data_IF_168963734525
#
_entry.id   IF_168963734525
#
_cell.length_a   1.000
_cell.length_b   1.000
_cell.length_c   1.000
_cell.angle_alpha   90.00
_cell.angle_beta   90.00
_cell.angle_gamma   90.00
#
_symmetry.space_group_name_H-M   'P 1'
#
loop_
_entity.id
_entity.type
_entity.pdbx_description
1 polymer ?
#
# COMPACT_ATOMS: atom_id res chain seq x y z
N UNK A 1 -20.93 25.58 -24.00
CA UNK A 1 -20.57 26.23 -23.14
C UNK A 1 -19.50 25.31 -22.45
N UNK A 2 -18.20 24.89 -22.41
CA UNK A 2 -17.52 24.12 -22.22
C UNK A 2 -16.54 24.35 -20.91
N UNK A 3 -16.99 23.86 -19.70
CA UNK A 3 -16.27 24.10 -18.37
C UNK A 3 -15.44 23.15 -18.07
N UNK A 4 -14.37 23.94 -18.28
CA UNK A 4 -12.82 23.74 -18.47
C UNK A 4 -12.52 23.74 -16.85
N UNK A 5 -12.41 22.31 -16.48
CA UNK A 5 -11.97 21.76 -15.12
C UNK A 5 -10.75 22.17 -14.82
N UNK A 6 -10.33 23.54 -14.15
CA UNK A 6 -9.02 23.98 -14.13
C UNK A 6 -8.48 23.21 -13.25
N UNK A 7 -7.78 21.79 -13.54
CA UNK A 7 -6.49 21.54 -13.15
C UNK A 7 -5.62 22.34 -12.31
N UNK A 8 -5.67 22.30 -11.15
CA UNK A 8 -4.53 23.18 -10.53
C UNK A 8 -3.40 22.47 -9.88
N UNK A 9 -2.14 23.06 -10.70
CA UNK A 9 -1.20 22.08 -10.33
C UNK A 9 -0.49 22.27 -8.63
N UNK A 10 -0.15 21.39 -7.76
CA UNK A 10 0.28 21.41 -6.32
C UNK A 10 1.49 22.10 -6.63
N UNK A 11 2.07 22.18 -7.68
CA UNK A 11 3.44 22.32 -7.13
C UNK A 11 3.55 24.27 -8.22
N UNK A 12 2.76 24.61 -8.52
CA UNK A 12 2.51 26.21 -8.84
C UNK A 12 3.40 26.95 -7.75
N UNK A 13 2.89 27.05 -6.73
CA UNK A 13 3.86 27.82 -5.91
C UNK A 13 5.39 27.24 -5.58
N UNK A 14 5.72 26.52 -6.15
CA UNK A 14 7.24 26.16 -5.61
C UNK A 14 8.17 26.42 -6.75
N UNK A 15 9.06 26.66 -6.48
CA UNK A 15 10.54 26.91 -6.89
C UNK A 15 11.07 25.57 -7.70
N UNK A 16 11.95 25.67 -8.51
CA UNK A 16 12.56 24.30 -9.57
C UNK A 16 13.37 23.56 -8.37
N UNK A 17 14.18 24.94 -7.49
CA UNK A 17 14.86 24.12 -5.90
C UNK A 17 14.14 23.33 -5.05
N UNK A 18 13.26 24.42 -4.63
CA UNK A 18 11.98 23.51 -4.09
C UNK A 18 11.42 22.21 -4.16
N UNK A 19 10.95 22.77 -5.27
CA UNK A 19 10.41 21.26 -5.90
C UNK A 19 11.45 19.74 -5.98
N UNK A 20 12.46 20.03 -6.37
CA UNK A 20 13.85 19.11 -6.35
C UNK A 20 14.35 18.56 -5.17
N UNK A 21 14.44 19.49 -3.98
CA UNK A 21 14.43 18.91 -2.78
C UNK A 21 13.17 18.31 -1.96
N UNK A 22 11.96 18.60 -2.72
CA UNK A 22 10.93 17.60 -1.90
C UNK A 22 10.25 16.55 -2.77
N UNK A 23 10.60 16.19 -4.06
CA UNK A 23 11.24 15.10 -4.64
C UNK A 23 11.91 14.32 -4.29
N UNK A 24 13.40 15.07 -3.82
CA UNK A 24 14.66 13.91 -3.35
C UNK A 24 13.98 13.34 -1.94
N UNK A 25 13.08 14.42 -1.21
CA UNK A 25 12.50 13.95 0.01
C UNK A 25 11.46 12.60 -0.43
N UNK A 26 10.84 12.61 -0.86
CA UNK A 26 9.37 11.71 -1.60
C UNK A 26 10.41 10.62 -1.75
N UNK A 27 11.02 10.44 -2.89
CA UNK A 27 11.74 9.57 -3.40
C UNK A 27 12.84 8.90 -2.79
N UNK A 28 13.65 9.70 -1.66
CA UNK A 28 14.73 9.36 -0.35
C UNK A 28 14.04 8.39 0.12
N UNK A 29 12.54 8.42 0.35
CA UNK A 29 11.48 7.58 1.69
C UNK A 29 11.16 6.25 1.05
N UNK A 30 11.97 5.76 0.18
CA UNK A 30 11.69 4.53 -0.39
C UNK A 30 10.95 3.60 0.48
N UNK A 31 10.07 2.98 0.07
CA UNK A 31 9.38 1.66 1.29
C UNK A 31 10.68 1.05 2.17
N UNK A 32 10.63 0.89 2.76
CA UNK A 32 11.72 -0.18 3.69
C UNK A 32 11.17 -1.77 3.50
N UNK A 33 10.97 -2.05 2.17
CA UNK A 33 10.60 -3.29 2.06
C UNK A 33 11.49 -4.21 2.10
N UNK A 34 11.87 -5.31 3.08
CA UNK A 34 12.25 -7.12 3.92
C UNK A 34 11.78 -7.33 2.74
N UNK A 35 13.04 -8.35 2.35
CA UNK A 35 12.99 -9.90 1.55
C UNK A 35 12.61 -10.88 2.47
N UNK A 36 11.42 -11.67 2.06
CA UNK A 36 10.80 -12.48 2.77
C UNK A 36 11.21 -13.97 2.33
N UNK A 37 11.94 -14.97 2.57
CA UNK A 37 11.06 -16.33 1.80
C UNK A 37 9.65 -17.50 2.61
N UNK A 38 9.27 -17.50 1.17
CA UNK A 38 7.75 -18.07 2.16
C UNK A 38 7.54 -18.96 1.23
N UNK A 39 6.87 -20.40 1.80
CA UNK A 39 6.61 -21.43 1.21
C UNK A 39 5.32 -21.04 1.23
N UNK A 40 4.16 -21.82 0.01
CA UNK A 40 3.05 -21.95 -0.14
C UNK A 40 2.64 -22.63 -0.95
N UNK A 41 1.63 -23.61 -0.88
CA UNK A 41 0.97 -24.94 -1.91
C UNK A 41 1.34 -24.16 -3.21
N UNK A 42 1.42 -24.81 -4.42
CA UNK A 42 1.87 -24.64 -5.70
C UNK A 42 0.60 -24.13 -6.30
N UNK A 43 -0.72 -25.27 -6.25
CA UNK A 43 -2.29 -24.57 -6.54
C UNK A 43 -2.63 -23.45 -6.15
N UNK A 44 -2.31 -22.71 -4.92
CA UNK A 44 -2.63 -21.36 -4.58
C UNK A 44 -1.84 -20.47 -5.17
N UNK A 45 -0.73 -20.70 -5.30
CA UNK A 45 0.06 -19.43 -5.75
C UNK A 45 -0.05 -19.64 -7.67
N UNK A 46 -0.58 -20.48 -7.94
CA UNK A 46 -1.21 -20.87 -9.61
C UNK A 46 -2.36 -20.23 -9.40
N UNK A 47 -3.09 -19.88 -8.59
CA UNK A 47 -4.39 -19.35 -8.60
C UNK A 47 -4.76 -18.18 -8.49
N UNK A 48 -3.28 -17.10 -7.58
CA UNK A 48 -2.98 -16.26 -7.43
C UNK A 48 -2.46 -15.55 -8.61
N UNK A 49 -1.57 -16.03 -9.99
CA UNK A 49 -1.42 -16.11 -10.52
C UNK A 49 -2.14 -15.40 -12.00
N UNK A 50 -2.76 -16.43 -11.85
CA UNK A 50 -4.66 -16.48 -12.75
C UNK A 50 -5.18 -15.48 -12.27
N UNK A 51 -5.39 -15.06 -11.13
CA UNK A 51 -6.57 -13.38 -10.64
C UNK A 51 -5.85 -12.60 -11.21
N UNK A 52 -4.55 -12.75 -11.01
CA UNK A 52 -3.07 -11.23 -11.26
C UNK A 52 -3.47 -11.06 -12.86
N UNK A 53 -3.20 -12.12 -13.84
CA UNK A 53 -3.88 -12.03 -14.87
C UNK A 53 -4.89 -11.37 -15.29
N UNK A 54 -6.02 -12.09 -14.73
CA UNK A 54 -7.60 -11.50 -15.00
C UNK A 54 -7.83 -9.91 -14.67
N UNK A 55 -6.75 -9.53 -13.35
CA UNK A 55 -6.94 -8.02 -12.78
C UNK A 55 -5.67 -7.16 -13.75
N UNK A 56 -4.96 -7.41 -15.02
CA UNK A 56 -3.94 -6.71 -15.25
C UNK A 56 -3.00 -6.95 -14.83
N UNK A 57 -2.36 -7.13 -13.32
CA UNK A 57 -1.52 -6.55 -12.58
C UNK A 57 -0.15 -7.88 -12.08
N UNK A 58 0.80 -7.43 -12.38
CA UNK A 58 1.61 -8.58 -11.44
C UNK A 58 1.50 -9.48 -10.13
N UNK A 59 1.60 -10.72 -10.06
CA UNK A 59 1.26 -11.52 -9.34
C UNK A 59 1.36 -10.59 -7.75
N UNK A 60 3.01 -11.19 -8.12
CA UNK A 60 3.56 -9.86 -5.93
C UNK A 60 2.39 -8.53 -5.55
N UNK A 61 2.34 -8.35 -6.75
CA UNK A 61 1.39 -6.53 -6.60
C UNK A 61 -0.13 -7.20 -5.81
N UNK A 62 -0.89 -8.10 -6.49
CA UNK A 62 -2.02 -8.89 -6.13
C UNK A 62 -1.63 -9.31 -4.92
N UNK A 63 -0.06 -10.07 -4.64
CA UNK A 63 -0.27 -10.38 -3.57
C UNK A 63 -0.12 -9.72 -2.10
N UNK A 64 0.37 -8.12 -2.21
CA UNK A 64 1.04 -7.46 -1.47
C UNK A 64 -0.73 -6.98 -0.91
N UNK A 65 -1.46 -6.12 -1.82
CA UNK A 65 -2.80 -5.69 -1.72
C UNK A 65 -3.38 -6.66 -1.06
N UNK A 66 -3.42 -7.73 -1.25
CA UNK A 66 -4.48 -9.22 -0.51
C UNK A 66 -3.53 -9.10 1.09
N UNK A 67 -2.78 -9.29 1.25
CA UNK A 67 -1.53 -9.32 2.66
C UNK A 67 -2.21 -7.93 3.49
N UNK A 68 -2.36 -6.69 2.99
CA UNK A 68 -2.12 -5.39 3.36
C UNK A 68 -3.64 -5.59 3.84
N UNK A 69 -4.96 -5.79 3.26
CA UNK A 69 -6.06 -6.05 3.24
C UNK A 69 -6.32 -6.81 4.58
N UNK A 70 -5.86 -7.99 4.33
CA UNK A 70 -6.09 -8.99 5.37
C UNK A 70 -5.92 -8.58 6.78
N UNK A 71 -4.28 -7.76 6.64
CA UNK A 71 -4.01 -7.18 7.86
C UNK A 71 -4.63 -6.50 8.66
N UNK A 72 -5.92 -5.46 7.72
CA UNK A 72 -5.92 -4.31 8.19
C UNK A 72 -7.79 -4.54 8.82
N UNK A 73 -7.94 -6.07 8.27
CA UNK A 73 -8.92 -6.55 8.55
C UNK A 73 -8.95 -7.50 9.99
N UNK A 74 -7.85 -7.81 10.34
CA UNK A 74 -7.66 -8.26 11.91
C UNK A 74 -7.26 -7.45 12.76
N UNK A 75 -6.77 -6.25 12.27
CA UNK A 75 -6.19 -5.09 12.92
C UNK A 75 -7.61 -4.82 13.25
N UNK A 76 -8.93 -4.49 12.41
CA UNK A 76 -10.49 -4.26 13.09
C UNK A 76 -11.12 -4.77 13.44
N UNK A 77 -10.71 -6.43 14.14
CA UNK A 77 -11.12 -7.42 14.53
C UNK A 77 -10.73 -7.52 16.23
N UNK A 78 -9.55 -6.93 16.23
CA UNK A 78 -9.02 -7.38 17.75
C UNK A 78 -9.81 -6.16 18.58
N UNK A 79 -10.80 -6.73 18.76
CA UNK A 79 -11.71 -6.03 20.12
C UNK A 79 -10.51 -5.60 21.50
N UNK A 80 -10.14 -4.20 21.17
CA UNK A 80 -9.35 -3.28 22.24
C UNK A 80 -9.91 -4.45 23.85
N UNK A 81 -8.71 -5.38 24.04
CA UNK A 81 -8.61 -6.26 25.41
C UNK A 81 -8.06 -4.95 26.40
N UNK A 82 -9.34 -4.64 27.22
CA UNK A 82 -8.74 -4.15 28.28
C UNK A 82 -8.35 -5.05 29.38
N UNK A 83 -6.55 -4.39 29.22
CA UNK A 83 -5.77 -5.32 30.42
C UNK A 83 -6.83 -5.40 31.60
N UNK A 84 -7.08 -6.43 31.89
CA UNK A 84 -7.69 -7.37 32.82
C UNK A 84 -6.91 -6.48 34.42
N UNK A 85 -8.17 -5.61 34.74
CA UNK A 85 -7.93 -4.90 35.87
C UNK A 85 -7.41 -5.25 36.78
N UNK A 86 -5.93 -5.29 37.09
CA UNK A 86 -5.72 -5.70 38.35
C UNK A 86 -6.43 -5.86 39.58
N UNK A 87 -7.37 -6.41 40.28
CA UNK A 87 -7.60 -5.97 41.92
C UNK A 87 -7.34 -7.14 41.64
N UNK A 88 -6.74 -7.62 42.90
CA UNK A 88 -6.82 -6.97 44.40
C UNK A 88 -7.03 -8.31 45.57
#
# INVERSE_FOLDING_TARGET
MSTANKWTDPFDDMSDEEFDEHVDVLFSERPRTVAVSLRVPTDLLERLKRQATRVGVPYQTLMKSVLESAVARLERREPSHPRRAHRG
#
